data_IF_148462658111
#
_entry.id   IF_148462658111
#
_cell.length_a   1.000
_cell.length_b   1.000
_cell.length_c   1.000
_cell.angle_alpha   90.00
_cell.angle_beta   90.00
_cell.angle_gamma   90.00
#
_symmetry.space_group_name_H-M   'P 1'
#
loop_
_entity.id
_entity.type
_entity.pdbx_description
1 polymer ?
#
# COMPACT_ATOMS: atom_id res chain seq x y z
N UNK A 1 -22.47 -10.16 -2.14
CA UNK A 1 -20.96 -10.57 -2.28
C UNK A 1 -20.34 -8.97 -2.69
N UNK A 2 -19.91 -8.28 -1.57
CA UNK A 2 -19.01 -7.15 -2.03
C UNK A 2 -17.71 -7.91 -2.53
N UNK A 3 -17.61 -7.05 -4.04
CA UNK A 3 -16.83 -7.42 -4.77
C UNK A 3 -15.22 -7.35 -4.23
N UNK A 4 -14.13 -8.24 -4.21
CA UNK A 4 -12.71 -8.11 -4.09
C UNK A 4 -12.60 -6.75 -4.34
N UNK A 5 -12.98 -5.95 -5.60
CA UNK A 5 -12.23 -4.87 -6.30
C UNK A 5 -12.67 -3.71 -5.41
N UNK A 6 -13.33 -3.52 -3.96
CA UNK A 6 -13.95 -2.79 -3.38
C UNK A 6 -13.40 -2.42 -2.45
N UNK A 7 -12.42 -2.97 -1.67
CA UNK A 7 -11.65 -3.28 -0.83
C UNK A 7 -9.85 -2.55 -1.36
N UNK A 8 -9.37 -2.14 -0.02
CA UNK A 8 -8.31 -1.40 -0.14
C UNK A 8 -7.09 -2.90 -0.10
N UNK A 9 -6.78 -2.54 -1.27
CA UNK A 9 -5.03 -3.23 -1.41
C UNK A 9 -3.99 -2.67 -0.98
N UNK A 10 -2.74 -3.35 -0.33
CA UNK A 10 -1.65 -2.60 0.48
C UNK A 10 -0.40 -3.77 0.18
N UNK A 11 0.95 -2.92 0.21
CA UNK A 11 1.97 -3.86 0.31
C UNK A 11 3.48 -2.82 0.13
N UNK A 12 4.21 -3.46 -0.19
CA UNK A 12 5.66 -2.78 -0.41
C UNK A 12 5.61 -2.41 -1.74
N UNK A 13 6.87 -1.09 -2.17
CA UNK A 13 7.58 -0.99 -3.37
C UNK A 13 9.01 -1.17 -3.02
N UNK A 14 9.81 -1.35 -4.32
CA UNK A 14 11.23 -1.25 -4.15
C UNK A 14 11.63 -0.29 -5.15
N UNK A 15 12.70 0.27 -4.66
CA UNK A 15 13.41 1.52 -6.10
C UNK A 15 13.72 0.49 -7.29
N UNK A 16 14.00 -1.13 -6.88
CA UNK A 16 13.91 -1.95 -8.22
C UNK A 16 12.62 -1.81 -9.33
N UNK A 17 11.69 -1.47 -8.49
CA UNK A 17 10.78 -1.07 -9.47
C UNK A 17 9.93 -2.84 -9.10
N UNK A 18 10.03 -3.57 -7.72
CA UNK A 18 8.94 -4.55 -7.27
C UNK A 18 7.75 -3.81 -6.91
N UNK A 19 6.76 -4.72 -6.76
CA UNK A 19 5.38 -4.21 -6.29
C UNK A 19 4.69 -5.48 -5.58
N UNK A 20 5.35 -5.70 -4.29
CA UNK A 20 5.28 -6.63 -3.41
C UNK A 20 3.83 -6.29 -2.51
N UNK A 21 2.33 -6.96 -3.03
CA UNK A 21 1.30 -7.40 -1.78
C UNK A 21 1.34 -7.90 -0.99
N UNK A 22 0.74 -7.48 0.06
CA UNK A 22 0.72 -7.58 1.30
C UNK A 22 -0.65 -7.51 2.17
N UNK A 23 -0.97 -8.76 2.60
CA UNK A 23 -2.34 -8.57 3.39
C UNK A 23 -3.09 -7.60 4.25
N UNK A 24 -4.10 -6.79 3.74
CA UNK A 24 -4.73 -5.71 4.66
C UNK A 24 -5.66 -6.70 5.41
N UNK A 25 -5.04 -6.34 6.83
CA UNK A 25 -5.71 -6.65 7.97
C UNK A 25 -6.93 -6.04 8.61
N UNK A 26 -6.82 -4.46 8.67
CA UNK A 26 -7.72 -3.53 8.72
C UNK A 26 -9.13 -4.26 9.13
N UNK A 27 -9.72 -3.82 10.16
CA UNK A 27 -11.08 -3.93 10.54
C UNK A 27 -12.30 -3.34 9.35
N UNK A 28 -11.81 -2.13 9.01
CA UNK A 28 -12.63 -1.59 8.06
C UNK A 28 -11.65 -1.28 6.60
N UNK A 29 -11.70 -2.79 5.51
CA UNK A 29 -10.83 -2.54 4.78
C UNK A 29 -11.18 -2.02 3.36
N UNK A 30 -12.40 -1.34 3.20
CA UNK A 30 -12.97 -0.35 2.42
C UNK A 30 -12.52 0.77 2.56
N UNK A 31 -12.43 1.19 3.97
CA UNK A 31 -11.97 2.52 3.75
C UNK A 31 -10.32 2.98 4.54
N UNK A 32 -9.66 1.91 4.49
CA UNK A 32 -8.50 1.95 5.14
C UNK A 32 -7.08 0.50 5.13
N UNK A 33 -6.34 0.64 5.25
CA UNK A 33 -5.33 -0.46 5.00
C UNK A 33 -4.81 -0.65 6.47
N UNK A 34 -4.04 -2.24 7.01
CA UNK A 34 -3.20 -1.91 7.74
C UNK A 34 -2.48 -3.45 7.12
N UNK A 35 -1.16 -2.70 7.16
CA UNK A 35 -0.23 -4.31 6.25
C UNK A 35 -0.07 -4.93 7.70
N UNK A 36 -0.29 -6.82 7.11
CA UNK A 36 0.13 -7.95 8.08
C UNK A 36 1.52 -7.81 8.51
N UNK A 37 1.43 -7.81 9.91
CA UNK A 37 2.71 -8.11 10.63
C UNK A 37 3.88 -8.92 10.06
N UNK A 38 3.21 -9.89 10.57
CA UNK A 38 3.67 -11.42 9.95
C UNK A 38 3.84 -11.57 8.59
N UNK A 39 3.35 -11.29 7.37
CA UNK A 39 4.08 -11.41 6.24
C UNK A 39 5.06 -10.14 6.06
N UNK A 40 5.09 -8.98 6.65
CA UNK A 40 5.79 -8.08 6.34
C UNK A 40 7.39 -8.56 6.99
N UNK A 41 7.48 -8.90 8.57
CA UNK A 41 8.76 -9.41 8.56
C UNK A 41 9.04 -11.43 8.21
N UNK A 42 8.39 -11.53 7.68
CA UNK A 42 8.42 -12.63 6.82
C UNK A 42 9.14 -12.44 5.71
N UNK A 43 8.34 -11.46 4.85
CA UNK A 43 9.54 -10.65 3.68
C UNK A 43 10.70 -10.25 3.99
N UNK A 44 10.91 -9.94 4.97
CA UNK A 44 12.57 -8.64 5.16
C UNK A 44 13.52 -10.18 5.88
N UNK A 45 12.90 -11.14 6.69
CA UNK A 45 13.69 -12.74 6.65
C UNK A 45 13.89 -13.41 5.86
N UNK A 46 13.35 -13.29 4.41
CA UNK A 46 13.26 -14.53 3.60
C UNK A 46 13.78 -13.74 2.18
N UNK A 47 13.78 -12.44 2.03
CA UNK A 47 14.51 -11.71 0.85
C UNK A 47 15.64 -11.00 1.24
N UNK A 48 16.63 -11.82 0.62
CA UNK A 48 17.85 -11.18 1.12
C UNK A 48 17.77 -9.70 0.36
N UNK A 49 17.89 -9.09 -0.56
CA UNK A 49 17.30 -8.11 -1.50
C UNK A 49 16.39 -6.56 -0.79
N UNK A 50 15.87 -7.59 0.22
CA UNK A 50 15.29 -6.20 1.39
C UNK A 50 15.67 -6.30 2.54
N UNK A 51 16.17 -5.21 3.18
CA UNK A 51 17.18 -4.65 4.72
C UNK A 51 15.86 -4.11 4.75
N UNK A 52 15.95 -3.46 6.33
CA UNK A 52 15.10 -3.07 7.46
C UNK A 52 16.10 -1.64 6.92
N UNK A 53 17.14 -1.44 7.26
CA UNK A 53 17.85 0.13 6.82
C UNK A 53 17.32 0.67 5.48
N UNK A 54 16.78 -0.36 4.06
CA UNK A 54 15.92 0.60 3.29
C UNK A 54 14.81 1.05 3.04
N UNK A 55 14.29 0.38 4.35
CA UNK A 55 12.96 1.33 4.77
C UNK A 55 13.06 2.67 4.89
N UNK A 56 11.98 3.38 3.77
CA UNK A 56 12.13 4.73 3.43
C UNK A 56 13.04 5.23 2.20
N UNK A 57 14.18 4.65 2.17
CA UNK A 57 14.90 5.09 1.09
C UNK A 57 14.70 4.40 -0.14
N UNK A 58 14.78 2.51 -0.44
CA UNK A 58 14.67 2.10 -1.28
C UNK A 58 13.30 1.31 -1.22
N UNK A 59 12.73 0.69 -0.21
CA UNK A 59 11.58 0.23 -0.05
C UNK A 59 10.82 1.27 0.90
N UNK A 60 8.91 1.45 0.45
CA UNK A 60 7.92 2.16 0.45
C UNK A 60 6.99 1.45 0.53
N UNK A 61 5.92 1.98 0.95
CA UNK A 61 4.26 1.55 1.66
C UNK A 61 3.51 1.79 0.13
N UNK A 62 2.67 0.97 -0.58
CA UNK A 62 1.99 1.38 -1.64
C UNK A 62 0.43 0.88 -0.81
N UNK A 63 -0.13 1.68 -1.07
CA UNK A 63 -2.27 1.12 -1.00
C UNK A 63 -2.83 1.80 -1.86
N UNK A 64 -3.84 0.96 -2.19
CA UNK A 64 -5.08 1.26 -3.01
C UNK A 64 -6.30 2.45 -2.49
N UNK A 65 -6.74 3.25 -3.10
CA UNK A 65 -8.35 3.67 -2.85
C UNK A 65 -9.23 3.40 -3.90
N UNK A 66 -9.88 2.39 -3.50
CA UNK A 66 -10.82 2.02 -4.64
C UNK A 66 -12.22 3.39 -4.24
N UNK A 67 -12.07 3.67 -3.35
CA UNK A 67 -13.50 5.07 -3.93
C UNK A 67 -13.21 6.26 -4.80
N UNK A 68 -12.15 6.12 -5.86
CA UNK A 68 -11.70 7.05 -6.41
C UNK A 68 -11.25 8.42 -5.85
N UNK A 69 -10.67 8.57 -4.92
CA UNK A 69 -10.75 9.86 -4.42
C UNK A 69 -9.06 9.83 -4.08
N UNK A 70 -8.48 11.37 -5.13
CA UNK A 70 -7.26 11.44 -5.37
C UNK A 70 -6.39 11.32 -4.33
N UNK A 71 -5.49 10.97 -3.95
CA UNK A 71 -4.43 11.43 -3.38
C UNK A 71 -4.60 10.99 -1.81
N UNK A 72 -3.61 11.02 -0.91
CA UNK A 72 -3.77 10.47 0.62
C UNK A 72 -4.81 11.21 1.45
N UNK A 73 -5.77 10.71 2.27
CA UNK A 73 -7.03 10.86 2.65
C UNK A 73 -6.46 11.40 4.08
N UNK A 74 -7.16 12.12 4.68
CA UNK A 74 -6.28 13.08 6.39
C UNK A 74 -5.92 11.57 7.86
N UNK A 75 -6.36 10.50 7.21
CA UNK A 75 -6.28 9.47 8.32
C UNK A 75 -4.60 8.83 7.72
N UNK A 76 -4.45 8.95 5.92
CA UNK A 76 -3.28 8.50 5.73
C UNK A 76 -1.98 9.53 6.01
N UNK A 77 -2.09 10.62 6.42
CA UNK A 77 -1.29 11.83 6.97
C UNK A 77 -1.26 11.74 8.36
N UNK A 78 -2.37 11.41 8.94
CA UNK A 78 -2.51 11.08 10.63
C UNK A 78 -1.56 9.90 10.71
N UNK A 79 -1.57 8.49 10.19
CA UNK A 79 -0.58 7.58 10.38
C UNK A 79 0.56 6.74 9.64
N UNK A 80 0.57 8.49 9.26
CA UNK A 80 2.38 8.23 8.21
C UNK A 80 3.42 8.68 9.33
N UNK A 81 4.51 7.57 9.11
CA UNK A 81 5.71 7.12 9.96
C UNK A 81 6.63 8.64 8.70
N UNK A 82 7.45 9.23 9.76
CA UNK A 82 8.03 10.29 9.27
C UNK A 82 9.49 9.17 8.79
N UNK A 83 10.41 9.32 7.68
CA UNK A 83 10.87 8.95 6.83
C UNK A 83 10.69 7.70 6.12
N UNK A 84 9.48 7.32 6.45
CA UNK A 84 8.66 6.09 4.88
C UNK A 84 7.96 6.96 3.96
N UNK A 85 8.19 6.13 2.95
CA UNK A 85 7.32 6.71 2.01
C UNK A 85 6.22 6.12 1.21
N UNK A 86 5.34 6.90 0.62
CA UNK A 86 3.91 6.28 0.48
C UNK A 86 3.64 6.41 -0.96
N UNK A 87 3.29 5.91 -1.51
CA UNK A 87 2.29 5.90 -2.94
C UNK A 87 0.97 5.30 -2.72
N UNK A 88 0.17 6.29 -3.19
CA UNK A 88 -1.19 6.42 -2.92
C UNK A 88 -1.65 5.92 -4.22
N UNK A 89 -2.41 5.18 -4.57
CA UNK A 89 -2.84 4.35 -5.88
C UNK A 89 -4.18 4.49 -6.03
N UNK A 90 -4.94 5.28 -6.50
CA UNK A 90 -6.20 5.73 -6.45
C UNK A 90 -7.13 5.23 -8.00
N UNK A 91 -8.07 4.23 -7.98
CA UNK A 91 -8.76 3.22 -8.82
C UNK A 91 -10.16 4.19 -8.93
N UNK A 92 -9.99 5.09 -10.16
CA UNK A 92 -11.36 6.07 -10.53
C UNK A 92 -12.31 5.14 -10.87
N UNK A 93 -13.59 5.06 -10.89
CA UNK A 93 -14.84 4.63 -11.33
C UNK A 93 -14.87 4.87 -12.79
N UNK A 94 -15.09 4.48 -14.02
CA UNK A 94 -15.32 4.91 -14.94
C UNK A 94 -14.68 4.72 -16.13
N UNK A 95 -15.04 5.01 -17.66
CA UNK A 95 -13.62 4.20 -18.53
C UNK A 95 -12.50 5.85 -18.48
N UNK A 96 -10.75 4.90 -18.26
CA UNK A 96 -9.87 6.00 -18.68
C UNK A 96 -9.45 6.32 -20.44
N UNK A 97 -9.62 7.70 -20.60
CA UNK A 97 -9.51 8.05 -21.76
C UNK A 97 -7.98 8.83 -21.71
N UNK A 98 -7.60 8.85 -22.99
CA UNK A 98 -6.15 8.88 -23.23
C UNK A 98 -6.22 10.41 -24.02
N UNK A 99 -6.05 11.75 -24.13
CA UNK A 99 -5.98 12.81 -24.96
C UNK A 99 -5.05 12.92 -25.34
#
# INVERSE_FOLDING_TARGET
MTSDADVEHCGLYTDAGEVIQVRNVSESPHDSYVLDKEQVVDLFETRPDLQIEDIGSKVGVWHTHPSGLIGPSREDFNTKIEGLNYLVVTIPSGEAVVF
#
